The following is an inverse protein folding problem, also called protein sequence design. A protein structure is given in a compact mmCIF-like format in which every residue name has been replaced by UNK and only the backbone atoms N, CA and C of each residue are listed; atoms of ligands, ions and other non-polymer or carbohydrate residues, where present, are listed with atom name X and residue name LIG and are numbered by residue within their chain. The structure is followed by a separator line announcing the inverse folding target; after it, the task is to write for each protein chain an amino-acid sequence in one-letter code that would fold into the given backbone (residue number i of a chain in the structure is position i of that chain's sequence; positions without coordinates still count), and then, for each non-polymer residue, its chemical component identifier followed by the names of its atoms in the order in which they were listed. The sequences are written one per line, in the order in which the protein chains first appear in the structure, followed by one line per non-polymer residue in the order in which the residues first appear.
data_IF_544203505030
#
_entry.id   IF_544203505030
#
_cell.length_a   1.000
_cell.length_b   1.000
_cell.length_c   1.000
_cell.angle_alpha   90.00
_cell.angle_beta   90.00
_cell.angle_gamma   90.00
#
_symmetry.space_group_name_H-M   'P 1'
#
loop_
_entity.id
_entity.type
_entity.pdbx_description
1 polymer ?
#
# COMPACT_ATOMS: atom_id res chain seq x y z
N UNK A 1 -3.96 -0.40 -21.19
CA UNK A 1 -4.40 -0.23 -20.02
C UNK A 1 -4.22 -1.39 -18.82
N UNK A 2 -5.08 -2.60 -19.51
CA UNK A 2 -4.89 -3.28 -18.25
C UNK A 2 -3.66 -4.35 -17.76
N UNK A 3 -2.78 -4.17 -19.01
CA UNK A 3 -1.88 -5.14 -18.97
C UNK A 3 -0.96 -4.19 -18.31
N UNK A 4 -0.81 -3.09 -17.85
CA UNK A 4 0.07 -2.55 -17.11
C UNK A 4 -0.49 -2.72 -15.46
N UNK A 5 -1.45 -3.40 -15.22
CA UNK A 5 -1.75 -3.22 -14.01
C UNK A 5 -0.84 -4.87 -13.54
N UNK A 6 -1.61 -5.64 -13.96
CA UNK A 6 -0.65 -7.35 -14.19
C UNK A 6 0.19 -7.11 -14.30
N UNK A 7 0.80 -6.59 -15.20
CA UNK A 7 2.64 -6.10 -14.95
C UNK A 7 3.10 -5.95 -13.19
N UNK A 8 2.43 -4.77 -12.72
CA UNK A 8 2.77 -4.19 -11.63
C UNK A 8 3.02 -4.85 -10.61
N UNK A 9 1.20 -5.77 -10.48
CA UNK A 9 0.75 -6.50 -9.69
C UNK A 9 1.26 -7.63 -9.37
N UNK A 10 1.80 -8.47 -10.62
CA UNK A 10 3.17 -9.45 -11.24
C UNK A 10 4.20 -9.28 -9.89
N UNK A 11 4.91 -7.74 -9.98
CA UNK A 11 5.63 -7.83 -9.44
C UNK A 11 5.56 -7.75 -7.86
N UNK A 12 4.81 -6.83 -7.50
CA UNK A 12 4.52 -6.66 -5.99
C UNK A 12 4.15 -7.58 -4.96
N UNK A 13 3.71 -8.58 -5.61
CA UNK A 13 3.91 -9.66 -4.71
C UNK A 13 4.69 -10.35 -4.51
N UNK A 14 6.03 -9.94 -4.80
CA UNK A 14 7.38 -10.87 -4.45
C UNK A 14 7.93 -9.82 -3.78
N UNK A 15 7.32 -9.04 -3.05
CA UNK A 15 8.05 -8.04 -2.11
C UNK A 15 8.30 -8.82 -1.01
N UNK A 16 9.43 -8.78 -0.44
CA UNK A 16 9.86 -8.76 0.64
C UNK A 16 9.06 -8.21 1.51
N UNK A 17 8.56 -8.87 2.80
CA UNK A 17 7.88 -8.15 4.17
C UNK A 17 8.54 -9.06 5.01
N UNK A 18 8.80 -9.23 6.64
CA UNK A 18 8.59 -9.16 7.55
C UNK A 18 7.89 -10.70 7.76
N UNK A 19 8.17 -11.90 7.82
CA UNK A 19 7.57 -13.18 7.97
C UNK A 19 6.52 -13.40 7.32
N UNK A 20 6.82 -12.60 5.65
CA UNK A 20 5.24 -12.88 4.79
C UNK A 20 4.08 -12.49 4.79
N UNK A 21 4.00 -11.34 5.98
CA UNK A 21 3.11 -10.73 6.58
C UNK A 21 2.18 -9.52 5.79
N UNK A 22 2.98 -9.29 4.78
CA UNK A 22 2.02 -8.62 3.86
C UNK A 22 1.16 -7.91 4.14
N UNK A 23 1.46 -6.63 4.87
CA UNK A 23 0.34 -5.31 5.28
C UNK A 23 -0.30 -4.35 3.87
N UNK A 24 0.65 -4.55 3.42
CA UNK A 24 0.51 -3.42 2.24
C UNK A 24 -1.01 -3.51 1.52
N UNK A 25 -1.59 -2.66 1.07
CA UNK A 25 -2.89 -2.19 0.23
C UNK A 25 -2.58 -1.44 -0.79
N UNK A 26 -3.12 -1.84 -2.12
CA UNK A 26 -3.15 -1.20 -3.58
C UNK A 26 -4.35 -0.97 -3.82
N UNK A 27 -4.45 0.22 -3.81
CA UNK A 27 -6.03 1.04 -4.47
C UNK A 27 -5.41 1.62 -5.70
N UNK A 28 -6.34 1.13 -7.15
CA UNK A 28 -5.93 1.98 -8.33
C UNK A 28 -7.29 3.24 -8.60
N UNK A 29 -6.88 4.23 -8.61
CA UNK A 29 -7.43 5.25 -9.20
C UNK A 29 -7.23 5.79 -10.47
N UNK A 30 -8.54 5.51 -11.09
CA UNK A 30 -8.79 5.42 -12.63
C UNK A 30 -9.56 6.93 -13.29
N UNK A 31 -10.76 6.94 -12.98
CA UNK A 31 -11.90 7.47 -13.20
C UNK A 31 -11.47 8.66 -12.90
N UNK A 32 -12.41 10.07 -13.66
CA UNK A 32 -12.07 11.32 -13.18
C UNK A 32 -12.78 11.53 -11.64
N UNK A 33 -13.78 11.31 -11.31
CA UNK A 33 -14.66 10.93 -10.58
C UNK A 33 -13.98 10.61 -9.11
N UNK A 34 -13.17 9.46 -9.66
CA UNK A 34 -12.79 9.06 -8.16
C UNK A 34 -11.15 9.67 -7.91
N UNK A 35 -10.53 10.11 -8.93
CA UNK A 35 -9.39 11.25 -9.12
C UNK A 35 -10.08 12.47 -8.15
N UNK A 36 -11.17 13.32 -8.78
CA UNK A 36 -11.65 14.24 -8.07
C UNK A 36 -11.86 14.14 -6.25
N UNK A 37 -12.20 13.27 -5.73
CA UNK A 37 -12.33 12.60 -4.72
C UNK A 37 -10.81 12.70 -4.06
N UNK A 38 -10.00 11.53 -4.52
CA UNK A 38 -8.72 11.87 -4.35
C UNK A 38 -7.93 13.40 -4.03
N UNK A 39 -8.68 14.48 -5.06
CA UNK A 39 -7.91 15.17 -5.21
C UNK A 39 -8.65 16.51 -3.73
N UNK A 40 -9.24 16.40 -3.56
CA UNK A 40 -10.19 16.67 -2.23
C UNK A 40 -9.57 16.49 -0.74
N UNK A 41 -9.18 15.05 -0.91
CA UNK A 41 -8.19 14.88 0.26
C UNK A 41 -6.85 14.82 0.48
N UNK A 42 -6.17 15.51 -1.16
CA UNK A 42 -4.67 15.39 -0.90
C UNK A 42 -4.24 16.89 -0.83
N UNK A 43 -2.95 16.46 -0.25
CA UNK A 43 -2.56 18.25 -0.05
C UNK A 43 -1.97 19.26 -1.14
N UNK A 44 -2.13 20.50 -1.00
CA UNK A 44 -1.94 21.11 -2.51
C UNK A 44 -1.07 20.98 -3.73
N UNK A 45 0.19 21.04 -2.69
CA UNK A 45 1.09 20.61 -4.02
C UNK A 45 1.12 19.13 -4.44
N UNK A 46 0.06 18.53 -4.18
CA UNK A 46 -0.40 17.04 -4.77
C UNK A 46 -1.44 16.95 -5.87
N UNK A 47 -2.48 18.01 -5.69
CA UNK A 47 -3.73 18.16 -6.26
C UNK A 47 -2.70 18.01 -7.76
N UNK A 48 -2.22 18.87 -8.32
CA UNK A 48 -1.84 18.81 -9.81
C UNK A 48 -1.51 17.49 -10.40
N UNK A 49 -0.51 17.17 -9.61
CA UNK A 49 -0.09 15.64 -9.55
C UNK A 49 -0.73 14.40 -9.98
N UNK A 50 -2.06 14.39 -9.27
CA UNK A 50 -2.47 13.20 -8.97
C UNK A 50 -4.16 13.51 -10.53
N UNK A 51 -4.08 14.97 -10.96
CA UNK A 51 -5.25 15.64 -12.14
C UNK A 51 -4.24 14.98 -13.18
N UNK A 52 -2.51 15.27 -13.49
CA UNK A 52 -2.30 14.99 -14.77
C UNK A 52 -1.92 13.10 -14.45
N UNK A 53 -2.00 12.40 -13.79
CA UNK A 53 -1.46 11.21 -13.58
C UNK A 53 -2.78 10.77 -14.66
N UNK A 54 -1.91 9.23 -15.51
CA UNK A 54 -3.09 8.56 -15.92
C UNK A 54 -3.78 7.97 -14.77
N UNK A 55 -2.66 7.32 -13.94
CA UNK A 55 -3.41 6.19 -12.84
C UNK A 55 -2.83 6.79 -11.83
N UNK A 56 -3.31 6.84 -10.63
CA UNK A 56 -2.59 6.95 -9.32
C UNK A 56 -2.89 6.02 -8.50
N UNK A 57 -1.97 5.63 -7.48
CA UNK A 57 -1.58 4.58 -6.73
C UNK A 57 -2.37 4.71 -5.81
N UNK A 58 -2.66 4.48 -4.66
CA UNK A 58 -2.80 4.60 -3.02
C UNK A 58 -2.21 3.60 -2.71
N UNK A 59 -1.22 4.09 -1.23
CA UNK A 59 -0.67 2.68 -0.73
C UNK A 59 -0.99 2.72 0.62
N UNK A 60 -1.63 1.73 0.94
CA UNK A 60 -2.27 1.82 2.33
C UNK A 60 -1.75 0.35 3.40
N UNK A 61 -1.93 0.27 4.26
CA UNK A 61 -1.67 -1.17 4.91
C UNK A 61 -2.98 -1.22 5.99
N UNK A 62 -2.76 -2.81 6.35
CA UNK A 62 -3.70 -2.99 6.93
C UNK A 62 -3.15 -2.94 8.54
N UNK A 63 -3.73 -2.69 9.65
CA UNK A 63 -3.42 -3.31 10.75
C UNK A 63 -3.95 -4.23 11.07
N UNK A 64 -4.24 -4.61 10.92
CA UNK A 64 -4.90 -6.02 11.19
C UNK A 64 -4.17 -7.17 10.12
N UNK A 65 -3.76 -7.17 9.70
CA UNK A 65 -2.56 -7.96 8.76
C UNK A 65 -2.51 -9.44 9.73
N UNK A 66 -2.40 -9.34 10.98
CA UNK A 66 -2.55 -10.64 12.06
C UNK A 66 -3.25 -11.63 11.20
N UNK A 67 -4.81 -11.43 10.74
CA UNK A 67 -5.87 -12.28 11.07
C UNK A 67 -5.60 -13.15 9.42
N UNK A 68 -4.30 -12.51 8.85
CA UNK A 68 -3.83 -13.42 7.74
C UNK A 68 -2.91 -14.50 8.07
N UNK A 69 -1.94 -14.31 9.06
CA UNK A 69 -1.12 -15.12 9.10
C UNK A 69 -1.15 -16.29 9.38
N UNK A 70 -2.51 -16.82 9.86
CA UNK A 70 -2.55 -18.53 9.68
C UNK A 70 -2.64 -18.85 8.07
N UNK A 71 -2.62 -17.90 7.51
CA UNK A 71 -2.64 -18.09 5.65
C UNK A 71 -0.90 -18.23 5.18
N UNK A 72 -0.76 -16.74 5.54
CA UNK A 72 0.85 -16.30 4.65
C UNK A 72 2.36 -17.17 5.76
N UNK A 73 1.86 -17.13 6.98
CA UNK A 73 2.85 -18.27 7.75
C UNK A 73 2.47 -18.72 9.16
N UNK A 74 2.64 -20.28 8.29
CA UNK A 74 1.32 -21.34 9.49
C UNK A 74 2.22 -21.42 10.70
N UNK A 75 3.98 -21.21 9.89
CA UNK A 75 4.44 -21.51 11.61
C UNK A 75 4.50 -20.40 12.59
N UNK A 76 3.67 -19.04 11.90
CA UNK A 76 3.88 -17.84 12.94
C UNK A 76 3.12 -18.03 14.38
N UNK A 77 3.44 -17.62 15.76
CA UNK A 77 2.29 -17.55 16.50
C UNK A 77 1.57 -16.25 16.56
N UNK A 78 0.51 -16.47 15.61
CA UNK A 78 -0.46 -15.41 15.75
C UNK A 78 -1.09 -14.80 17.08
N UNK A 79 -1.22 -15.88 18.01
CA UNK A 79 -2.00 -15.03 19.05
C UNK A 79 -0.97 -13.86 19.93
N UNK A 80 0.55 -13.82 19.55
CA UNK A 80 1.35 -13.54 20.06
C UNK A 80 1.42 -11.99 19.33
N UNK A 81 0.68 -12.07 18.17
CA UNK A 81 0.77 -10.36 17.57
C UNK A 81 -0.44 -9.89 17.76
N UNK A 82 -1.34 -10.16 17.59
CA UNK A 82 -3.04 -10.63 18.40
C UNK A 82 -2.99 -9.51 19.81
N UNK A 83 -2.22 -10.08 20.33
CA UNK A 83 -2.13 -9.78 21.75
C UNK A 83 -1.26 -8.13 22.20
N UNK A 84 -0.30 -7.68 20.79
CA UNK A 84 0.38 -6.68 20.85
C UNK A 84 -0.88 -5.25 20.94
N UNK A 85 -0.44 -4.20 21.35
CA UNK A 85 -1.17 -2.80 21.47
C UNK A 85 -1.31 -2.62 19.56
N UNK A 86 -2.16 -1.78 19.72
CA UNK A 86 -3.06 -1.79 18.19
C UNK A 86 -2.05 -0.62 17.38
N UNK A 87 -1.10 -0.12 18.78
CA UNK A 87 -0.65 1.52 17.77
C UNK A 87 0.89 0.71 17.73
N UNK A 88 1.31 -0.69 18.10
CA UNK A 88 2.53 -1.26 17.37
C UNK A 88 2.40 -1.68 16.54
N UNK A 89 1.15 -2.69 16.61
CA UNK A 89 0.49 -2.96 14.63
C UNK A 89 0.83 -2.12 13.16
N UNK A 90 0.42 -0.86 14.39
CA UNK A 90 0.34 0.14 13.76
C UNK A 90 1.51 0.24 12.64
N UNK A 91 2.24 0.68 13.58
CA UNK A 91 3.64 1.12 13.17
C UNK A 91 4.23 0.38 12.70
N UNK A 92 4.03 -1.23 12.73
CA UNK A 92 5.27 -2.45 12.13
C UNK A 92 4.44 -2.22 10.46
N UNK A 93 2.93 -2.49 10.84
CA UNK A 93 1.79 -2.32 8.96
C UNK A 93 2.50 -1.26 8.34
N UNK A 94 2.82 -0.42 8.93
CA UNK A 94 3.20 1.28 8.11
C UNK A 94 4.28 1.30 7.99
N UNK A 95 5.35 0.30 8.59
CA UNK A 95 6.91 0.21 8.03
C UNK A 95 6.96 -0.74 7.00
N UNK A 96 6.27 -1.94 7.30
CA UNK A 96 6.78 -3.15 6.36
C UNK A 96 6.03 -2.69 4.96
N UNK A 97 4.92 -1.89 4.53
CA UNK A 97 4.18 -1.43 3.34
C UNK A 97 4.98 -0.16 2.89
N UNK A 98 5.38 0.60 3.31
CA UNK A 98 6.59 1.46 3.05
C UNK A 98 7.65 0.91 2.74
N UNK A 99 8.47 0.02 3.25
CA UNK A 99 9.85 -0.88 2.92
C UNK A 99 9.69 -1.43 1.56
N UNK A 100 8.15 -2.15 1.67
CA UNK A 100 7.90 -3.24 0.53
C UNK A 100 7.32 -2.13 -0.90
N UNK A 101 7.05 -0.92 -0.33
CA UNK A 101 6.49 -0.22 -1.67
C UNK A 101 7.68 0.40 -2.25
N UNK A 102 8.50 0.88 -0.95
CA UNK A 102 9.97 1.49 -1.71
C UNK A 102 10.59 0.91 -2.79
N UNK A 103 10.95 -0.71 -2.30
CA UNK A 103 11.58 -1.63 -3.23
C UNK A 103 11.16 -1.74 -4.50
N UNK A 104 9.88 -2.04 -4.93
CA UNK A 104 8.96 -1.79 -5.61
C UNK A 104 8.83 -1.13 -6.91
N UNK A 105 8.95 0.37 -6.16
CA UNK A 105 9.04 1.28 -7.00
C UNK A 105 10.08 1.98 -7.23
N UNK A 106 11.23 1.59 -6.68
CA UNK A 106 12.33 2.01 -7.57
C UNK A 106 12.97 0.94 -8.68
N UNK A 107 12.68 -0.43 -8.75
CA UNK A 107 12.97 -1.60 -9.37
C UNK A 107 12.17 -1.36 -10.17
N UNK A 108 10.88 0.15 -10.78
CA UNK A 108 10.00 -0.27 -11.34
C UNK A 108 10.29 0.94 -12.78
N UNK A 109 9.98 1.06 -13.71
CA UNK A 109 10.15 2.09 -15.00
C UNK A 109 9.36 3.25 -15.08
N UNK A 110 8.53 3.10 -13.61
CA UNK A 110 7.26 4.15 -13.98
C UNK A 110 7.41 5.42 -13.38
N UNK A 111 7.12 6.81 -13.88
CA UNK A 111 7.28 7.68 -13.33
C UNK A 111 6.18 8.17 -11.72
N UNK A 112 6.67 7.69 -10.84
CA UNK A 112 5.72 8.34 -9.54
C UNK A 112 5.86 9.46 -9.56
N UNK A 113 4.18 9.67 -8.43
CA UNK A 113 3.84 11.06 -7.65
C UNK A 113 3.78 9.92 -6.24
N UNK A 114 5.04 10.68 -5.28
CA UNK A 114 4.64 10.13 -3.94
C UNK A 114 3.59 11.15 -3.76
N UNK A 115 2.15 10.41 -2.64
CA UNK A 115 1.17 11.32 -2.64
C UNK A 115 1.36 10.51 -0.91
N UNK A 116 1.63 11.63 0.11
CA UNK A 116 1.19 11.57 1.54
C UNK A 116 0.18 11.83 1.94
N UNK A 117 -1.14 11.22 2.36
CA UNK A 117 -2.30 11.50 2.98
C UNK A 117 -2.03 10.41 4.08
N UNK A 118 -1.84 10.96 5.53
CA UNK A 118 -2.13 10.31 6.80
C UNK A 118 -4.23 10.35 7.30
N UNK A 119 -4.67 9.81 6.04
CA UNK A 119 -6.10 9.96 7.57
C UNK A 119 -6.55 8.23 7.00
N UNK A 120 -7.13 7.68 7.71
CA UNK A 120 -7.95 6.19 8.15
C UNK A 120 -9.24 6.52 6.91
N UNK A 121 -8.44 5.98 5.45
CA UNK A 121 -9.99 5.61 4.91
C UNK A 121 -11.32 4.20 5.79
#
# INVERSE_FOLDING_TARGET
MTLYYMKFTNLQKFGPTANNYCPMRLTFVKSQKAKEKLIETASEGNRPKIASAPVTIIIAYDVDYHKHISLLAPRADVSKIAAQPELERDKFARELSWFAGWLHFNCSPFTWVRLWTYERF
#
